data_IF_350765834867
#
_entry.id   IF_350765834867
#
_cell.length_a   1.000
_cell.length_b   1.000
_cell.length_c   1.000
_cell.angle_alpha   90.00
_cell.angle_beta   90.00
_cell.angle_gamma   90.00
#
_symmetry.space_group_name_H-M   'P 1'
#
loop_
_entity.id
_entity.type
_entity.pdbx_description
1 polymer ?
#
# COMPACT_ATOMS: atom_id res chain seq x y z
N UNK A 1 15.41 1.75 5.87
CA UNK A 1 13.89 1.85 5.47
C UNK A 1 13.96 1.86 3.55
N UNK A 2 12.83 1.17 3.18
CA UNK A 2 12.36 0.83 2.08
C UNK A 2 11.02 2.20 1.83
N UNK A 3 11.61 2.86 0.28
CA UNK A 3 10.42 4.09 0.29
C UNK A 3 9.78 3.29 -1.20
N UNK A 4 8.88 3.57 -1.54
CA UNK A 4 7.74 2.71 -2.67
C UNK A 4 7.31 4.70 -2.96
N UNK A 5 7.45 4.35 -4.36
CA UNK A 5 6.44 5.73 -4.71
C UNK A 5 5.52 5.66 -5.84
N UNK A 6 4.05 5.66 -5.81
CA UNK A 6 2.75 5.51 -6.55
C UNK A 6 2.36 6.88 -7.01
N UNK A 7 2.29 7.38 -8.15
CA UNK A 7 1.20 7.92 -8.49
C UNK A 7 0.25 7.64 -9.19
N UNK A 8 -1.10 7.96 -9.17
CA UNK A 8 -2.32 7.41 -10.19
C UNK A 8 -2.42 8.47 -11.44
N UNK A 9 -2.27 8.83 -12.41
CA UNK A 9 -3.03 10.04 -13.23
C UNK A 9 -3.92 8.85 -14.05
N UNK A 10 -5.00 8.85 -13.97
CA UNK A 10 -6.03 9.02 -14.81
C UNK A 10 -6.72 9.38 -15.80
N UNK A 11 -6.18 8.96 -17.27
CA UNK A 11 -6.93 9.57 -18.33
C UNK A 11 -7.91 8.80 -18.28
N UNK A 12 -8.95 9.83 -18.53
CA UNK A 12 -10.98 8.98 -19.04
C UNK A 12 -10.85 8.78 -20.47
N UNK A 13 -9.97 9.04 -20.86
CA UNK A 13 -9.93 8.65 -22.63
C UNK A 13 -8.86 7.98 -23.11
N UNK A 14 -8.15 7.42 -22.54
CA UNK A 14 -6.83 6.70 -22.87
C UNK A 14 -6.76 5.33 -22.07
N UNK A 15 -5.92 4.10 -22.41
CA UNK A 15 -5.23 2.93 -21.81
C UNK A 15 -5.18 3.86 -20.42
N UNK A 16 -5.96 3.22 -19.14
CA UNK A 16 -5.13 3.36 -17.98
C UNK A 16 -4.34 2.67 -17.68
N UNK A 17 -2.70 3.68 -17.58
CA UNK A 17 -2.25 3.00 -16.89
C UNK A 17 -1.79 3.46 -15.37
N UNK A 18 -2.41 2.55 -14.69
CA UNK A 18 -2.05 2.66 -13.15
C UNK A 18 -0.88 2.46 -12.49
N UNK A 19 -0.25 4.04 -12.71
CA UNK A 19 0.74 3.59 -12.17
C UNK A 19 0.59 3.91 -10.74
N UNK A 20 0.91 3.16 -9.34
CA UNK A 20 1.08 3.33 -8.37
C UNK A 20 2.11 3.34 -7.25
N UNK A 21 2.23 4.62 -7.32
CA UNK A 21 3.62 4.82 -6.34
C UNK A 21 3.31 5.29 -5.03
N UNK A 22 4.03 4.73 -4.07
CA UNK A 22 3.49 4.54 -2.57
C UNK A 22 5.30 4.85 -1.58
N UNK A 23 4.76 5.09 -0.49
CA UNK A 23 6.03 4.90 0.40
C UNK A 23 5.55 3.92 1.27
N UNK A 24 6.59 3.00 1.54
CA UNK A 24 6.67 2.13 2.70
C UNK A 24 7.66 2.66 3.63
N UNK A 25 7.13 2.85 5.18
CA UNK A 25 7.47 2.82 5.99
C UNK A 25 7.68 1.80 6.87
N UNK A 26 8.86 1.40 7.48
CA UNK A 26 8.87 0.81 8.87
C UNK A 26 9.10 2.15 10.17
N UNK A 27 7.88 1.73 10.89
CA UNK A 27 7.50 2.89 12.16
C UNK A 27 8.26 1.72 13.54
N UNK A 28 8.86 2.46 14.12
CA UNK A 28 8.75 1.76 15.69
C UNK A 28 8.23 2.36 16.69
N UNK A 29 8.04 2.08 17.78
CA UNK A 29 7.23 2.81 18.60
C UNK A 29 5.99 2.20 19.42
N UNK A 30 5.45 2.88 20.60
CA UNK A 30 4.33 1.96 21.34
C UNK A 30 2.87 1.89 20.06
N UNK A 31 1.98 1.59 20.94
CA UNK A 31 0.75 1.94 19.76
C UNK A 31 -0.04 3.35 20.09
N UNK A 32 0.26 3.97 21.28
CA UNK A 32 0.04 5.03 21.66
C UNK A 32 0.75 6.59 20.78
N UNK A 33 2.44 5.93 20.27
CA UNK A 33 3.02 6.86 19.71
C UNK A 33 2.19 7.10 18.08
N UNK A 34 2.41 8.80 18.49
CA UNK A 34 2.12 10.07 17.38
C UNK A 34 2.77 9.37 16.01
N UNK A 35 2.75 9.50 14.98
CA UNK A 35 3.16 9.09 13.89
C UNK A 35 2.80 10.74 13.00
N UNK A 36 3.35 11.31 12.49
CA UNK A 36 2.78 12.88 11.28
C UNK A 36 3.56 12.14 10.16
N UNK A 37 2.47 12.16 9.32
CA UNK A 37 2.84 12.03 7.91
C UNK A 37 2.52 13.17 7.22
N UNK A 38 3.48 14.10 6.38
CA UNK A 38 3.63 14.96 5.80
C UNK A 38 3.91 14.59 4.08
N UNK A 39 2.60 14.83 3.50
CA UNK A 39 2.51 14.85 2.20
C UNK A 39 2.17 16.01 1.08
N UNK A 40 2.74 16.99 0.42
CA UNK A 40 2.99 18.13 0.35
C UNK A 40 2.32 18.66 0.93
N UNK A 41 1.62 19.66 1.07
CA UNK A 41 0.89 21.11 1.76
C UNK A 41 -0.08 20.04 2.86
N UNK A 42 -0.06 19.39 2.63
CA UNK A 42 -0.88 18.02 3.81
C UNK A 42 -0.21 17.26 4.90
N UNK A 43 -0.61 17.40 6.04
CA UNK A 43 -0.33 17.02 7.33
C UNK A 43 -1.54 16.39 8.27
N UNK A 44 -0.94 15.15 8.13
CA UNK A 44 -2.12 13.97 9.03
C UNK A 44 -0.94 13.38 10.11
N UNK A 45 -1.96 13.16 11.41
CA UNK A 45 -1.58 12.80 12.78
C UNK A 45 -2.48 11.56 12.77
N UNK A 46 -1.98 10.24 13.21
CA UNK A 46 -2.28 9.52 13.62
C UNK A 46 -1.45 8.40 14.62
N UNK A 47 -2.26 7.86 15.43
CA UNK A 47 -1.23 6.89 16.35
C UNK A 47 -0.84 5.45 15.97
N UNK A 48 0.28 5.02 16.08
CA UNK A 48 0.60 3.82 15.51
C UNK A 48 -0.99 2.27 16.42
N UNK A 49 -1.52 2.49 17.04
CA UNK A 49 -2.85 1.91 17.10
C UNK A 49 -4.18 1.62 16.21
N UNK A 50 -4.44 3.36 15.55
CA UNK A 50 -4.67 3.65 14.68
C UNK A 50 -4.72 2.98 13.24
N UNK A 51 -3.53 3.39 13.02
CA UNK A 51 -2.74 2.79 11.67
C UNK A 51 -3.52 1.20 11.38
N UNK A 52 -2.61 0.48 12.67
CA UNK A 52 -3.06 -0.86 12.46
C UNK A 52 -4.44 -1.44 12.25
N UNK A 53 -5.25 -0.59 12.51
CA UNK A 53 -6.56 -0.91 12.94
C UNK A 53 -7.37 -1.25 11.48
N UNK A 54 -7.06 -0.24 10.45
CA UNK A 54 -7.92 -0.07 9.31
C UNK A 54 -6.75 0.91 8.49
N UNK A 55 -7.13 0.86 7.21
CA UNK A 55 -6.64 1.69 6.10
C UNK A 55 -7.98 2.79 6.12
N UNK A 56 -6.88 3.93 5.45
CA UNK A 56 -7.80 5.40 5.51
C UNK A 56 -7.93 5.60 4.06
N UNK A 57 -8.41 6.55 3.17
CA UNK A 57 -8.37 7.47 2.18
C UNK A 57 -8.66 8.91 2.89
N UNK A 58 -7.74 9.90 2.42
CA UNK A 58 -8.10 11.24 2.80
C UNK A 58 -7.97 11.89 1.25
N UNK A 59 -9.29 12.56 0.85
CA UNK A 59 -9.40 13.15 -0.26
C UNK A 59 -9.63 14.73 -0.18
N UNK A 60 -8.66 15.30 -1.12
CA UNK A 60 -8.64 17.05 -0.96
C UNK A 60 -10.10 17.44 -1.93
N UNK A 61 -11.28 16.78 -1.26
CA UNK A 61 -12.42 16.79 -2.63
C UNK A 61 -13.04 18.25 -2.17
N UNK A 62 -13.10 18.76 -1.07
CA UNK A 62 -13.52 20.61 -1.28
C UNK A 62 -12.46 21.49 -2.07
N UNK A 63 -11.28 21.40 -2.01
CA UNK A 63 -10.11 22.12 -2.59
C UNK A 63 -10.15 21.89 -4.24
N UNK A 64 -10.58 20.70 -4.76
CA UNK A 64 -10.73 20.56 -5.79
C UNK A 64 -12.16 20.89 -6.05
N UNK A 65 -13.03 21.21 -6.03
CA UNK A 65 -14.04 21.86 -5.84
C UNK A 65 -13.57 23.46 -6.41
N UNK A 66 -13.23 23.63 -5.32
CA UNK A 66 -12.90 25.35 -5.38
C UNK A 66 -11.81 25.84 -6.04
N UNK A 67 -10.94 24.93 -6.70
CA UNK A 67 -10.37 25.58 -7.77
C UNK A 67 -10.96 25.20 -8.45
N UNK A 68 -11.78 24.14 -8.99
CA UNK A 68 -12.34 24.14 -10.36
C UNK A 68 -13.33 25.43 -10.65
N UNK A 69 -13.89 25.32 -9.51
CA UNK A 69 -14.99 27.00 -9.28
C UNK A 69 -13.91 27.98 -9.29
N UNK A 70 -13.03 28.09 -9.34
CA UNK A 70 -11.87 29.41 -9.31
C UNK A 70 -11.88 29.68 -10.70
N UNK A 71 -11.46 28.56 -11.16
CA UNK A 71 -10.93 28.37 -12.81
C UNK A 71 -11.21 28.66 -14.00
N UNK A 72 -13.35 27.53 -13.93
CA UNK A 72 -13.94 27.51 -14.79
C UNK A 72 -15.37 28.08 -14.28
N UNK A 73 -15.37 29.01 -12.98
CA UNK A 73 -16.44 29.54 -12.58
C UNK A 73 -17.28 28.13 -12.11
N UNK A 74 -18.53 28.77 -11.31
CA UNK A 74 -19.24 27.68 -10.85
C UNK A 74 -19.78 26.78 -11.75
N UNK A 75 -19.59 25.47 -11.83
CA UNK A 75 -19.67 24.57 -12.75
C UNK A 75 -21.22 23.56 -11.51
N UNK A 76 -22.17 23.73 -12.71
CA UNK A 76 -23.44 23.18 -12.12
C UNK A 76 -23.08 21.49 -12.46
N UNK A 77 -22.67 20.46 -11.75
CA UNK A 77 -22.29 18.88 -12.03
C UNK A 77 -23.70 17.87 -11.53
N UNK A 78 -24.21 17.38 -11.99
CA UNK A 78 -25.80 16.68 -11.79
C UNK A 78 -24.92 15.14 -11.15
N UNK A 79 -23.50 15.16 -11.06
CA UNK A 79 -22.51 14.41 -10.91
C UNK A 79 -21.51 14.78 -9.46
N UNK A 80 -21.67 14.44 -8.12
CA UNK A 80 -20.61 14.82 -7.27
C UNK A 80 -19.29 14.08 -7.36
N UNK A 81 -19.27 12.75 -8.00
CA UNK A 81 -18.33 12.09 -8.53
C UNK A 81 -17.27 12.08 -9.19
N UNK A 82 -17.49 13.12 -9.96
CA UNK A 82 -16.97 13.88 -11.02
C UNK A 82 -15.59 14.49 -9.87
N UNK A 83 -15.79 15.45 -9.33
CA UNK A 83 -15.16 15.74 -7.88
C UNK A 83 -14.29 15.07 -7.29
N UNK A 84 -14.85 13.68 -6.87
CA UNK A 84 -13.92 13.11 -6.44
C UNK A 84 -13.26 11.56 -6.95
N UNK A 85 -13.65 11.53 -8.48
CA UNK A 85 -12.62 11.20 -8.90
C UNK A 85 -11.31 11.61 -9.39
N UNK A 86 -11.58 12.64 -9.85
CA UNK A 86 -10.32 14.09 -10.01
C UNK A 86 -9.70 14.48 -8.71
N UNK A 87 -10.06 14.39 -7.51
CA UNK A 87 -9.74 14.97 -6.02
C UNK A 87 -8.13 14.72 -6.25
N UNK A 88 -7.07 15.06 -5.43
CA UNK A 88 -6.18 14.75 -5.03
C UNK A 88 -6.22 13.74 -3.73
N UNK A 89 -5.69 12.33 -3.85
CA UNK A 89 -5.98 11.15 -2.79
C UNK A 89 -4.85 10.92 -2.38
N UNK A 90 -4.87 11.19 -0.52
CA UNK A 90 -3.52 10.40 0.18
C UNK A 90 -4.26 8.80 0.42
N UNK A 91 -4.16 7.79 0.23
CA UNK A 91 -3.92 6.56 0.56
C UNK A 91 -3.06 6.10 1.71
N UNK A 92 -3.64 5.81 3.22
CA UNK A 92 -3.18 5.37 4.40
C UNK A 92 -3.26 3.71 4.02
N UNK A 93 -2.51 2.51 4.01
CA UNK A 93 -2.79 1.50 4.21
C UNK A 93 -2.65 0.65 5.38
N UNK A 94 -3.45 0.09 6.11
CA UNK A 94 -3.08 -0.33 7.44
C UNK A 94 -2.17 -1.09 7.70
N UNK A 95 -1.39 -0.42 8.83
CA UNK A 95 -0.23 -0.90 9.37
C UNK A 95 -0.23 -2.42 9.30
N UNK A 96 1.19 -3.02 9.32
CA UNK A 96 1.20 -4.28 9.68
C UNK A 96 2.02 -4.71 10.50
N UNK A 97 1.78 -5.53 11.48
CA UNK A 97 3.37 -5.32 13.28
C UNK A 97 4.26 -6.42 12.18
N UNK A 98 5.36 -6.43 12.93
CA UNK A 98 6.67 -6.92 12.17
C UNK A 98 6.60 -8.84 12.60
N UNK A 99 5.95 -9.08 13.55
CA UNK A 99 5.28 -10.46 13.57
C UNK A 99 4.33 -11.14 12.41
N UNK A 100 3.90 -10.28 11.97
CA UNK A 100 2.99 -10.58 10.71
C UNK A 100 3.26 -10.89 9.38
N UNK A 101 4.20 -9.88 9.10
CA UNK A 101 5.17 -10.15 7.78
C UNK A 101 6.79 -10.93 8.03
N UNK A 102 7.16 -11.00 9.40
CA UNK A 102 8.43 -11.67 9.52
C UNK A 102 7.82 -13.19 9.93
N UNK A 103 8.07 -14.43 9.11
CA UNK A 103 8.37 -15.46 9.01
C UNK A 103 9.39 -16.56 9.54
N UNK A 104 9.53 -17.00 10.32
CA UNK A 104 11.07 -17.79 10.25
C UNK A 104 10.38 -19.17 10.83
N UNK A 105 10.57 -19.94 9.78
CA UNK A 105 10.74 -21.78 10.06
C UNK A 105 11.60 -22.13 9.57
N UNK A 106 11.34 -23.15 10.71
CA UNK A 106 12.93 -24.40 10.29
C UNK A 106 11.91 -25.45 10.35
N UNK A 107 12.51 -26.52 9.54
CA UNK A 107 12.03 -27.98 9.74
C UNK A 107 12.97 -28.98 9.30
N UNK A 108 13.55 -30.09 9.94
CA UNK A 108 13.97 -30.89 9.59
C UNK A 108 13.78 -31.91 8.92
N UNK A 109 13.66 -32.29 7.86
CA UNK A 109 13.08 -33.61 7.19
C UNK A 109 14.75 -34.89 6.51
N UNK A 110 14.16 -35.97 6.67
CA UNK A 110 15.04 -36.94 6.27
C UNK A 110 15.20 -36.74 4.01
N UNK A 111 16.13 -36.42 4.08
CA UNK A 111 16.38 -36.49 2.78
C UNK A 111 17.02 -38.02 2.25
N UNK A 112 15.99 -37.95 1.14
CA UNK A 112 16.74 -39.39 -0.22
C UNK A 112 17.72 -39.24 -0.99
N UNK A 113 18.49 -39.93 -1.41
CA UNK A 113 19.79 -39.72 -2.38
C UNK A 113 18.90 -39.38 -3.80
N UNK A 114 19.59 -38.66 -4.48
CA UNK A 114 19.00 -38.56 -5.67
C UNK A 114 17.51 -37.85 -5.91
N UNK A 115 16.75 -37.50 -4.82
CA UNK A 115 15.80 -36.50 -4.52
C UNK A 115 16.42 -35.46 -4.88
N UNK A 116 15.14 -34.66 -4.79
CA UNK A 116 15.03 -32.82 -5.35
C UNK A 116 14.12 -32.11 -4.54
N UNK A 117 14.55 -31.64 -3.41
CA UNK A 117 13.34 -30.41 -3.06
C UNK A 117 13.60 -29.75 -2.68
N UNK A 118 11.72 -28.71 -2.71
CA UNK A 118 11.50 -27.44 -3.62
C UNK A 118 10.65 -27.16 -2.32
N UNK A 119 11.18 -25.55 -1.57
CA UNK A 119 9.76 -24.83 -0.90
C UNK A 119 9.25 -23.98 -1.71
N UNK A 120 7.90 -24.06 -1.31
CA UNK A 120 6.66 -23.07 -1.68
C UNK A 120 6.20 -22.54 -1.11
N UNK A 121 5.95 -20.95 -0.50
CA UNK A 121 5.20 -20.66 0.51
C UNK A 121 4.06 -19.55 -0.03
N UNK A 122 3.20 -19.92 0.29
CA UNK A 122 1.73 -19.48 -0.05
C UNK A 122 1.44 -18.16 0.45
N UNK A 123 1.47 -16.73 0.61
CA UNK A 123 0.99 -15.90 1.28
C UNK A 123 -0.97 -15.86 1.45
N UNK A 124 -0.99 -15.53 2.40
CA UNK A 124 -2.77 -15.27 2.57
C UNK A 124 -3.73 -14.34 1.53
N UNK A 125 -2.45 -13.33 1.06
CA UNK A 125 -2.98 -12.51 -0.15
C UNK A 125 -3.10 -13.18 -1.75
N UNK A 126 -2.28 -14.33 -1.48
CA UNK A 126 -2.60 -15.41 -2.55
C UNK A 126 -1.13 -14.97 -3.58
N UNK A 127 -0.20 -14.42 -3.23
CA UNK A 127 1.39 -13.98 -3.27
C UNK A 127 2.00 -15.66 -3.52
N UNK A 128 2.52 -16.21 -3.93
CA UNK A 128 3.44 -17.31 -4.04
C UNK A 128 4.85 -17.14 -3.92
N UNK A 129 6.14 -17.57 -2.89
CA UNK A 129 7.34 -17.23 -2.90
C UNK A 129 8.05 -18.78 -3.41
N UNK A 130 9.10 -18.98 -4.52
CA UNK A 130 9.79 -19.83 -4.55
C UNK A 130 11.20 -20.04 -4.15
N UNK A 131 11.53 -21.06 -3.32
CA UNK A 131 13.09 -21.06 -3.24
C UNK A 131 13.51 -22.01 -4.20
N UNK A 132 15.32 -22.02 -4.58
CA UNK A 132 15.78 -22.71 -5.51
C UNK A 132 15.97 -23.99 -4.91
N UNK A 133 15.61 -24.97 -6.11
CA UNK A 133 15.78 -26.81 -5.42
C UNK A 133 16.77 -26.97 -4.95
N UNK A 134 16.78 -28.53 -3.75
CA UNK A 134 17.94 -28.37 -3.23
C UNK A 134 18.19 -29.97 -3.69
N UNK A 135 19.42 -30.02 -4.36
CA UNK A 135 19.35 -31.18 -5.32
C UNK A 135 20.09 -32.46 -4.22
N UNK A 136 19.69 -33.82 -3.99
CA UNK A 136 20.24 -34.64 -2.92
C UNK A 136 21.65 -35.41 -3.78
N UNK A 137 22.61 -35.50 -3.40
CA UNK A 137 23.52 -36.47 -4.67
C UNK A 137 23.42 -38.07 -4.21
N UNK A 138 23.63 -38.41 -5.53
CA UNK A 138 23.34 -40.13 -4.80
C UNK A 138 24.52 -40.96 -4.41
#
# INVERSE_FOLDING_TARGET
MTSYMSTTTGNWMGPRTVVKEGFVFEVEGTPNSDVCLKVDNYEYHFTIRELMKTSRIKAQYQESIDLANRVYGKVDHYRDDFYWHNAYKTRIRQAVPQDAYVLNYEKEIDMEAGANYRLRVWLKNGDVAWVSPIFVEK
#
